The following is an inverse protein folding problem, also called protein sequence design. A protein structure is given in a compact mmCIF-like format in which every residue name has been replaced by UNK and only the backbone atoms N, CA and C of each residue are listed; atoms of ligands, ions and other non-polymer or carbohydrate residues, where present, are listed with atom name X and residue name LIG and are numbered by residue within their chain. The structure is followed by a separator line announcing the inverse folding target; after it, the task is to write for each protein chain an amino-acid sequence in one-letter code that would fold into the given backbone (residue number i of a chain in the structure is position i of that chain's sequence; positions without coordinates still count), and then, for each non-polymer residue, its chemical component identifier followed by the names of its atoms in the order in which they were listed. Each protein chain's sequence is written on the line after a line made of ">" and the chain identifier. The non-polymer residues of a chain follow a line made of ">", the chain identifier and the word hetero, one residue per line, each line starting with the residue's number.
data_IF_663024091420
#
_entry.id   IF_663024091420
#
_cell.length_a   1.000
_cell.length_b   1.000
_cell.length_c   1.000
_cell.angle_alpha   90.00
_cell.angle_beta   90.00
_cell.angle_gamma   90.00
#
_symmetry.space_group_name_H-M   'P 1'
#
loop_
_entity.id
_entity.type
_entity.pdbx_description
1 polymer ?
#
# COMPACT_ATOMS: atom_id res chain seq x y z
N UNK A 1 -18.63 21.82 -50.07
CA UNK A 1 -19.51 22.59 -48.89
C UNK A 1 -20.47 21.27 -48.15
N UNK A 2 -20.89 20.27 -48.93
CA UNK A 2 -21.59 19.29 -48.30
C UNK A 2 -20.57 18.68 -47.27
N UNK A 3 -19.58 17.95 -47.84
CA UNK A 3 -18.49 17.51 -47.02
C UNK A 3 -17.52 18.52 -45.74
N UNK A 4 -17.75 19.10 -45.73
CA UNK A 4 -17.50 20.65 -44.60
C UNK A 4 -19.24 20.35 -43.85
N UNK A 5 -19.91 20.57 -44.25
CA UNK A 5 -20.87 20.65 -43.17
C UNK A 5 -21.07 19.59 -42.42
N UNK A 6 -20.83 17.96 -43.33
CA UNK A 6 -20.84 16.78 -42.91
C UNK A 6 -20.26 16.75 -41.66
N UNK A 7 -18.73 16.73 -41.96
CA UNK A 7 -17.61 16.85 -40.72
C UNK A 7 -17.92 17.63 -39.40
N UNK A 8 -18.05 19.09 -39.91
CA UNK A 8 -18.72 20.20 -38.64
C UNK A 8 -19.79 19.53 -37.80
N UNK A 9 -21.20 19.06 -38.45
CA UNK A 9 -22.12 18.03 -38.02
C UNK A 9 -21.54 16.94 -37.02
N UNK A 10 -20.54 16.25 -37.46
CA UNK A 10 -20.08 15.27 -36.78
C UNK A 10 -19.44 15.46 -35.56
N UNK A 11 -18.37 16.76 -35.74
CA UNK A 11 -17.43 17.46 -34.63
C UNK A 11 -18.09 17.94 -33.61
N UNK A 12 -19.17 17.87 -34.08
CA UNK A 12 -20.21 18.69 -33.33
C UNK A 12 -20.84 17.74 -32.41
N UNK A 13 -21.16 16.87 -32.93
CA UNK A 13 -22.20 15.34 -32.10
C UNK A 13 -21.01 14.68 -31.38
N UNK A 14 -19.84 15.09 -31.86
CA UNK A 14 -18.75 13.52 -30.89
C UNK A 14 -18.53 14.50 -29.90
N UNK A 15 -18.89 15.98 -29.92
CA UNK A 15 -18.25 17.33 -28.46
C UNK A 15 -19.39 16.81 -28.06
N UNK A 16 -20.21 16.86 -28.17
CA UNK A 16 -21.55 17.26 -27.14
C UNK A 16 -21.43 15.25 -26.57
N UNK A 17 -21.47 14.26 -27.17
CA UNK A 17 -21.57 13.01 -26.42
C UNK A 17 -20.03 12.46 -25.86
N UNK A 18 -19.20 13.65 -25.53
CA UNK A 18 -18.06 13.36 -24.85
C UNK A 18 -18.43 13.69 -23.21
N UNK A 19 -17.72 12.48 -22.19
CA UNK A 19 -17.65 13.01 -21.05
C UNK A 19 -16.40 13.48 -20.91
N UNK A 20 -16.62 14.80 -20.03
CA UNK A 20 -15.86 15.84 -19.88
C UNK A 20 -14.99 14.89 -18.69
N UNK A 21 -13.41 15.25 -18.91
CA UNK A 21 -12.29 14.30 -18.47
C UNK A 21 -11.96 15.72 -17.94
N UNK A 22 -11.09 15.77 -16.74
CA UNK A 22 -10.49 16.52 -15.80
C UNK A 22 -9.29 15.72 -14.87
N UNK A 23 -7.76 16.39 -15.48
CA UNK A 23 -6.95 16.02 -14.60
C UNK A 23 -6.36 17.05 -13.55
N UNK A 24 -6.83 15.99 -11.67
CA UNK A 24 -6.21 16.81 -10.65
C UNK A 24 -4.64 15.91 -10.76
N UNK A 25 -3.92 17.00 -10.10
CA UNK A 25 -2.56 16.75 -9.36
C UNK A 25 -2.12 17.18 -8.19
N UNK A 26 -1.46 16.41 -7.55
CA UNK A 26 -0.79 16.27 -6.10
C UNK A 26 0.94 16.28 -6.21
N UNK A 27 1.59 17.04 -5.02
CA UNK A 27 3.08 16.65 -5.06
C UNK A 27 3.19 16.55 -4.24
N UNK A 28 4.45 15.32 -3.91
CA UNK A 28 4.72 14.74 -2.91
C UNK A 28 6.20 14.66 -2.98
N UNK A 29 6.30 14.98 -1.67
CA UNK A 29 8.05 15.51 -1.50
C UNK A 29 8.38 13.62 -0.77
N UNK A 30 9.53 13.15 -1.78
CA UNK A 30 10.07 11.86 -0.95
C UNK A 30 11.06 12.00 -0.60
N UNK A 31 11.11 11.63 0.91
CA UNK A 31 12.04 11.81 1.79
C UNK A 31 12.88 10.69 1.69
N UNK A 32 14.57 11.26 1.22
CA UNK A 32 15.77 10.51 1.34
C UNK A 32 15.64 9.80 2.51
N UNK A 33 15.85 8.68 2.78
CA UNK A 33 16.98 8.28 4.04
C UNK A 33 18.45 8.28 3.44
N UNK A 34 19.19 8.69 3.82
CA UNK A 34 20.33 9.15 4.18
C UNK A 34 21.31 7.71 4.54
N UNK A 35 20.47 6.15 3.63
CA UNK A 35 21.53 5.19 4.10
C UNK A 35 22.94 5.41 3.64
N UNK A 36 23.45 5.24 4.82
CA UNK A 36 25.20 5.49 4.97
C UNK A 36 25.43 3.90 3.64
N UNK A 37 25.94 4.74 2.14
CA UNK A 37 26.44 3.82 1.45
C UNK A 37 27.57 3.44 1.45
N UNK A 38 28.04 2.02 1.71
CA UNK A 38 29.34 1.60 1.95
C UNK A 38 30.45 1.97 0.90
N UNK A 39 29.69 1.94 -0.27
CA UNK A 39 30.03 2.24 -1.96
C UNK A 39 30.42 4.08 -2.43
N UNK A 40 29.86 4.81 -1.21
CA UNK A 40 30.09 6.17 -1.45
C UNK A 40 31.25 6.86 -0.29
N UNK A 41 31.56 5.92 0.61
CA UNK A 41 32.43 5.92 1.67
C UNK A 41 33.90 5.64 0.95
N UNK A 42 33.78 4.77 -0.50
CA UNK A 42 34.75 4.07 -1.18
C UNK A 42 35.33 4.48 -2.53
N UNK A 43 33.85 6.02 -2.21
CA UNK A 43 34.61 6.85 -4.02
C UNK A 43 34.12 6.26 -5.33
N UNK A 44 32.96 4.79 -5.35
CA UNK A 44 33.10 4.60 -6.85
C UNK A 44 31.57 4.25 -6.56
N UNK A 45 31.38 5.61 -7.03
CA UNK A 45 29.31 5.55 -8.10
C UNK A 45 28.59 6.57 -7.68
N UNK A 46 28.06 7.63 -8.18
CA UNK A 46 27.16 8.08 -7.64
C UNK A 46 26.04 9.00 -8.90
N UNK A 47 25.89 8.06 -9.47
CA UNK A 47 25.38 8.53 -11.26
C UNK A 47 24.02 7.31 -11.35
N UNK A 48 23.98 6.79 -10.60
CA UNK A 48 22.91 5.66 -11.11
C UNK A 48 21.88 4.90 -10.02
N UNK A 49 22.02 5.52 -8.99
CA UNK A 49 21.43 4.75 -7.43
C UNK A 49 20.10 5.46 -6.83
N UNK A 50 20.28 7.36 -7.47
CA UNK A 50 18.93 7.85 -7.23
C UNK A 50 17.53 7.29 -7.53
N UNK A 51 18.01 7.10 -9.07
CA UNK A 51 16.73 6.88 -10.26
C UNK A 51 15.93 5.72 -9.50
N UNK A 52 16.96 4.42 -8.86
CA UNK A 52 16.16 3.66 -8.35
C UNK A 52 15.80 3.54 -7.48
N UNK A 53 15.29 4.29 -6.17
CA UNK A 53 15.37 4.79 -5.41
C UNK A 53 14.03 5.33 -5.73
N UNK A 54 14.26 6.58 -6.34
CA UNK A 54 13.14 7.58 -7.24
C UNK A 54 11.59 6.12 -7.75
N UNK A 55 12.29 5.09 -8.47
CA UNK A 55 11.58 4.35 -9.28
C UNK A 55 10.88 3.31 -8.57
N UNK A 56 11.46 3.26 -6.90
CA UNK A 56 10.74 1.97 -6.17
C UNK A 56 9.49 2.99 -5.55
N UNK A 57 9.72 4.19 -5.15
CA UNK A 57 8.40 4.87 -4.59
C UNK A 57 7.33 4.90 -5.54
N UNK A 58 7.69 5.64 -7.17
CA UNK A 58 6.65 5.50 -8.59
C UNK A 58 5.82 3.71 -8.02
N UNK A 59 6.86 2.45 -8.36
CA UNK A 59 6.21 1.06 -8.15
C UNK A 59 5.29 1.27 -6.95
N UNK A 60 5.66 2.12 -5.65
CA UNK A 60 4.55 1.80 -4.63
C UNK A 60 3.36 2.20 -4.37
N UNK A 61 3.74 3.84 -5.81
CA UNK A 61 2.70 4.52 -5.04
C UNK A 61 1.33 4.02 -6.65
N UNK A 62 1.81 3.02 -7.42
CA UNK A 62 1.04 2.32 -8.36
C UNK A 62 0.45 0.81 -7.94
N UNK A 63 1.14 0.93 -6.85
CA UNK A 63 0.49 -0.26 -6.11
C UNK A 63 -0.40 -0.75 -6.14
N UNK A 64 -1.05 -2.59 -6.45
CA UNK A 64 -2.55 -2.68 -6.36
C UNK A 64 -3.07 -2.48 -4.63
N UNK A 65 -2.15 -2.88 -3.92
CA UNK A 65 -2.08 -2.71 -2.25
C UNK A 65 -2.60 -1.66 -1.78
N UNK A 66 -1.56 -0.50 -2.24
CA UNK A 66 -1.90 0.99 -1.46
C UNK A 66 -3.21 1.48 -2.48
N UNK A 67 -3.38 1.37 -3.14
CA UNK A 67 -4.69 1.86 -3.94
C UNK A 67 -5.92 0.93 -3.81
N UNK A 68 -5.87 -0.48 -3.14
CA UNK A 68 -6.96 -1.17 -2.84
C UNK A 68 -7.38 -0.54 -1.04
N UNK A 69 -5.96 -0.19 -0.21
CA UNK A 69 -6.08 0.44 0.92
C UNK A 69 -6.95 1.25 0.95
N UNK A 70 -6.87 2.46 -0.04
CA UNK A 70 -7.13 3.46 -0.72
C UNK A 70 -8.48 3.91 -0.56
N UNK A 71 -8.94 2.92 -1.69
CA UNK A 71 -10.52 2.48 -2.10
C UNK A 71 -10.93 1.97 -0.57
N UNK A 72 -10.75 0.95 0.31
CA UNK A 72 -11.66 1.07 0.89
C UNK A 72 -11.63 2.11 2.10
N UNK A 73 -10.76 2.47 2.40
CA UNK A 73 -10.89 4.30 2.65
C UNK A 73 -12.00 4.72 2.33
N UNK A 74 -12.43 5.28 1.10
CA UNK A 74 -13.39 6.01 0.82
C UNK A 74 -14.40 5.47 0.33
N UNK A 75 -14.69 4.02 0.84
CA UNK A 75 -15.93 3.22 0.09
C UNK A 75 -16.61 3.34 -1.02
N UNK A 76 -15.34 3.48 -2.06
CA UNK A 76 -15.78 3.77 -3.87
C UNK A 76 -16.92 2.66 -4.23
N UNK A 77 -16.93 1.45 -3.29
CA UNK A 77 -17.97 0.43 -3.82
C UNK A 77 -18.87 0.80 -4.72
N UNK A 78 -19.80 1.45 -4.52
CA UNK A 78 -20.77 2.28 -5.04
C UNK A 78 -20.65 3.77 -5.70
N UNK A 79 -20.66 3.70 -6.93
CA UNK A 79 -20.56 4.89 -7.71
C UNK A 79 -22.25 5.55 -8.15
N UNK A 80 -22.95 6.48 -7.58
CA UNK A 80 -23.92 7.12 -8.49
C UNK A 80 -23.93 8.17 -9.41
N UNK A 81 -24.79 7.92 -10.35
CA UNK A 81 -24.62 9.09 -11.38
C UNK A 81 -26.24 9.17 -11.99
N UNK A 82 -26.45 10.83 -12.55
CA UNK A 82 -27.25 11.55 -12.97
C UNK A 82 -27.67 11.12 -14.59
N UNK A 83 -28.90 10.42 -14.84
CA UNK A 83 -28.95 10.78 -16.43
C UNK A 83 -28.82 11.61 -16.80
N UNK A 84 -27.94 12.11 -18.02
CA UNK A 84 -28.09 12.93 -18.63
C UNK A 84 -28.55 12.89 -19.93
N UNK A 85 -29.08 14.02 -20.99
CA UNK A 85 -29.49 13.49 -22.22
C UNK A 85 -28.34 13.18 -23.41
N UNK A 86 -26.85 13.46 -23.00
CA UNK A 86 -25.85 13.35 -23.97
C UNK A 86 -24.73 12.22 -22.80
N UNK A 87 -24.74 12.57 -21.86
CA UNK A 87 -23.24 11.14 -21.14
C UNK A 87 -23.92 11.49 -19.38
N UNK A 88 -24.08 10.49 -18.99
CA UNK A 88 -24.36 10.65 -17.51
C UNK A 88 -22.71 11.36 -16.64
N UNK A 89 -24.01 12.06 -15.57
CA UNK A 89 -23.08 12.80 -14.86
C UNK A 89 -22.58 11.73 -13.38
N UNK A 90 -21.65 11.49 -13.12
CA UNK A 90 -21.14 11.06 -11.32
C UNK A 90 -21.58 11.87 -10.69
N UNK A 91 -22.37 11.73 -9.87
CA UNK A 91 -22.56 12.58 -8.64
C UNK A 91 -21.64 11.81 -7.33
N UNK A 92 -21.08 12.93 -6.35
CA UNK A 92 -20.03 12.25 -5.39
C UNK A 92 -20.48 13.42 -4.12
N UNK A 93 -20.28 12.63 -2.95
CA UNK A 93 -20.78 13.49 -1.51
C UNK A 93 -22.22 13.84 -1.67
N UNK A 94 -22.52 14.91 -2.59
CA UNK A 94 -24.22 15.45 -3.17
C UNK A 94 -25.10 14.72 -3.33
N UNK A 95 -25.06 13.52 -2.96
CA UNK A 95 -26.68 12.32 -3.73
C UNK A 95 -27.17 12.57 -2.41
N UNK A 96 -28.60 12.17 -3.31
CA UNK A 96 -29.93 12.73 -2.94
C UNK A 96 -30.40 11.22 -1.85
N UNK A 97 -29.40 9.76 -1.84
CA UNK A 97 -29.31 8.38 -1.13
C UNK A 97 -28.07 8.44 -0.95
N UNK A 98 -27.40 7.23 -0.01
CA UNK A 98 -26.87 6.52 -0.12
C UNK A 98 -26.96 5.01 0.24
N UNK A 99 -26.56 4.35 -0.17
CA UNK A 99 -26.62 3.09 -0.20
C UNK A 99 -25.27 2.09 0.56
N UNK A 100 -25.74 1.25 1.59
CA UNK A 100 -24.67 0.52 2.49
C UNK A 100 -24.57 -0.75 1.80
N UNK A 101 -23.95 -1.14 1.33
CA UNK A 101 -23.70 -2.77 0.56
C UNK A 101 -23.53 -3.52 2.38
N UNK A 102 -23.90 -4.43 2.63
CA UNK A 102 -24.00 -5.61 3.20
C UNK A 102 -23.11 -6.61 2.09
N UNK A 103 -21.35 -6.39 2.90
CA UNK A 103 -20.49 -7.36 2.41
C UNK A 103 -20.63 -8.86 2.56
N UNK A 104 -21.13 -9.24 3.31
CA UNK A 104 -21.43 -10.79 3.35
C UNK A 104 -22.79 -11.13 2.45
N UNK A 105 -23.43 -10.54 2.02
CA UNK A 105 -24.40 -11.12 0.82
C UNK A 105 -24.00 -10.74 -0.43
N UNK A 106 -23.90 -11.66 -1.73
CA UNK A 106 -23.94 -11.43 -2.90
C UNK A 106 -24.64 -10.56 -3.52
N UNK A 107 -24.35 -9.66 -4.34
CA UNK A 107 -24.45 -8.34 -4.75
C UNK A 107 -24.56 -8.31 -6.30
N UNK A 108 -25.21 -8.11 -7.19
CA UNK A 108 -25.12 -7.85 -8.57
C UNK A 108 -24.90 -6.02 -8.63
N UNK A 109 -23.67 -6.80 -9.58
CA UNK A 109 -22.44 -6.03 -9.67
C UNK A 109 -22.97 -5.35 -11.45
N UNK A 110 -21.60 -3.77 -11.72
CA UNK A 110 -22.11 -3.47 -13.07
C UNK A 110 -23.57 -3.07 -13.66
N UNK A 111 -24.44 -3.01 -12.88
CA UNK A 111 -25.63 -3.25 -13.05
C UNK A 111 -26.33 -1.43 -12.88
N UNK A 112 -27.29 -1.03 -13.33
CA UNK A 112 -27.52 0.58 -13.17
C UNK A 112 -29.20 0.52 -12.20
N UNK A 113 -28.85 0.78 -11.09
CA UNK A 113 -30.30 0.33 -10.26
C UNK A 113 -30.85 1.97 -10.41
N UNK A 114 -32.44 2.48 -10.53
CA UNK A 114 -32.95 3.46 -11.34
C UNK A 114 -33.15 3.85 -9.66
N UNK A 115 -33.77 5.26 -8.90
CA UNK A 115 -33.89 5.55 -7.97
C UNK A 115 -35.43 6.68 -8.33
N UNK A 116 -36.24 6.56 -8.00
CA UNK A 116 -37.16 7.66 -8.22
C UNK A 116 -37.77 8.11 -7.24
N UNK A 117 -38.12 9.18 -6.65
CA UNK A 117 -38.74 9.18 -5.77
C UNK A 117 -40.48 9.56 -6.07
N UNK A 118 -41.10 8.87 -5.98
CA UNK A 118 -42.50 8.97 -6.09
C UNK A 118 -43.25 10.00 -4.85
N UNK A 119 -43.12 10.15 -3.63
CA UNK A 119 -43.14 11.61 -2.47
C UNK A 119 -42.19 11.10 -1.73
N UNK A 120 -41.90 12.52 -0.70
CA UNK A 120 -41.25 13.32 -0.04
C UNK A 120 -40.30 11.71 1.39
N UNK A 121 -40.99 10.90 1.03
CA UNK A 121 -40.25 9.93 2.11
C UNK A 121 -40.34 8.28 1.45
N UNK A 122 -40.92 8.18 0.27
CA UNK A 122 -41.26 7.04 -0.66
C UNK A 122 -40.07 7.23 -2.08
N UNK A 123 -38.99 5.96 -1.92
CA UNK A 123 -38.27 5.76 -3.50
C UNK A 123 -38.92 4.29 -3.89
N UNK A 124 -38.78 4.59 -5.43
CA UNK A 124 -38.99 3.37 -5.90
C UNK A 124 -37.86 2.71 -6.68
N UNK A 125 -37.38 1.91 -6.19
CA UNK A 125 -35.85 1.64 -7.27
C UNK A 125 -35.99 0.46 -7.77
N UNK A 126 -35.41 0.74 -9.18
CA UNK A 126 -35.65 -0.74 -10.26
C UNK A 126 -34.09 -0.81 -11.01
N UNK A 127 -34.13 -2.15 -11.56
CA UNK A 127 -33.14 -1.91 -12.41
C UNK A 127 -33.85 -3.61 -13.41
N UNK A 128 -32.74 -3.35 -14.30
CA UNK A 128 -34.03 -4.12 -15.72
C UNK A 128 -31.81 -4.60 -16.31
N UNK A 129 -31.64 -5.60 -16.73
CA UNK A 129 -30.67 -5.95 -17.58
C UNK A 129 -30.84 -7.69 -17.94
N UNK A 130 -30.59 -7.47 -19.28
CA UNK A 130 -30.38 -9.46 -20.14
C UNK A 130 -30.20 -10.43 -19.53
N UNK A 131 -28.57 -9.96 -18.68
CA UNK A 131 -27.50 -10.46 -18.08
C UNK A 131 -27.23 -9.75 -16.68
N UNK A 132 -27.08 -9.89 -15.68
CA UNK A 132 -26.37 -9.02 -14.63
C UNK A 132 -25.09 -10.48 -13.32
N UNK A 133 -24.35 -9.62 -13.22
CA UNK A 133 -22.99 -11.06 -12.76
C UNK A 133 -23.48 -10.78 -11.39
N UNK A 134 -23.56 -11.30 -10.55
CA UNK A 134 -23.52 -11.64 -8.94
C UNK A 134 -22.21 -11.99 -8.57
N UNK A 135 -21.84 -11.45 -7.37
CA UNK A 135 -20.70 -11.08 -7.08
C UNK A 135 -20.77 -10.94 -5.61
N UNK A 136 -19.70 -12.11 -4.31
CA UNK A 136 -19.31 -12.33 -3.75
C UNK A 136 -18.20 -11.44 -3.32
N UNK A 137 -18.39 -10.27 -2.26
CA UNK A 137 -17.24 -9.92 -1.74
C UNK A 137 -16.40 -10.54 -0.73
N UNK A 138 -16.95 -11.39 -0.11
CA UNK A 138 -16.36 -11.79 0.79
C UNK A 138 -15.56 -13.23 0.03
N UNK A 139 -15.66 -13.71 -0.70
CA UNK A 139 -14.96 -14.64 -2.03
C UNK A 139 -14.24 -14.24 -2.63
N UNK A 140 -14.63 -12.87 -3.02
CA UNK A 140 -13.93 -12.53 -3.73
C UNK A 140 -13.77 -12.29 -5.43
N UNK A 141 -15.15 -13.38 -5.79
CA UNK A 141 -15.47 -14.02 -6.96
C UNK A 141 -16.68 -14.29 -7.67
N UNK A 142 -17.07 -14.31 -8.61
CA UNK A 142 -18.25 -14.29 -9.25
C UNK A 142 -18.85 -15.29 -8.50
N UNK A 143 -20.36 -15.15 -7.91
CA UNK A 143 -20.62 -16.20 -7.40
C UNK A 143 -21.94 -16.49 -7.99
N UNK A 144 -22.09 -16.24 -9.50
CA UNK A 144 -23.43 -16.65 -10.38
C UNK A 144 -23.77 -15.25 -11.32
N UNK A 145 -24.95 -15.85 -12.05
CA UNK A 145 -25.44 -14.66 -12.81
C UNK A 145 -26.98 -14.86 -13.22
N UNK A 146 -27.48 -14.09 -13.50
CA UNK A 146 -29.16 -13.57 -13.75
C UNK A 146 -29.44 -13.28 -15.35
N UNK A 147 -30.13 -14.27 -16.00
CA UNK A 147 -31.02 -13.73 -17.06
C UNK A 147 -32.13 -12.72 -16.48
N UNK A 148 -32.12 -12.12 -17.55
CA UNK A 148 -33.63 -11.37 -17.26
C UNK A 148 -34.14 -10.84 -16.02
N UNK A 149 -32.83 -10.23 -15.32
CA UNK A 149 -33.00 -9.00 -14.19
C UNK A 149 -34.17 -8.38 -14.33
N UNK A 150 -35.51 -8.45 -13.74
CA UNK A 150 -36.12 -7.82 -13.46
C UNK A 150 -36.72 -7.13 -12.03
N UNK A 151 -35.68 -6.12 -11.15
CA UNK A 151 -35.94 -5.84 -9.60
C UNK A 151 -37.07 -4.49 -9.76
N UNK A 152 -37.76 -4.17 -8.93
CA UNK A 152 -38.58 -3.66 -8.18
C UNK A 152 -39.12 -3.16 -7.04
N UNK A 153 -38.53 -2.06 -6.60
CA UNK A 153 -39.60 -2.30 -5.04
C UNK A 153 -38.93 -1.25 -4.66
N UNK A 154 -40.19 -0.64 -3.35
CA UNK A 154 -40.40 0.43 -2.87
C UNK A 154 -39.66 0.73 -1.57
N UNK A 155 -38.96 1.59 -0.94
CA UNK A 155 -38.38 1.70 -0.14
C UNK A 155 -38.04 3.26 0.71
N UNK A 156 -38.00 3.26 1.51
CA UNK A 156 -37.98 4.57 2.78
C UNK A 156 -36.81 4.26 3.31
N UNK A 157 -36.02 5.88 3.90
CA UNK A 157 -34.94 5.71 4.63
C UNK A 157 -34.74 4.73 5.69
N UNK A 158 -33.46 4.26 5.85
CA UNK A 158 -33.17 2.89 6.94
C UNK A 158 -33.84 1.68 6.41
N UNK A 159 -35.13 1.05 5.54
CA UNK A 159 -35.70 0.03 4.92
C UNK A 159 -34.21 -0.34 4.45
N UNK A 160 -34.06 -1.81 4.74
CA UNK A 160 -33.16 -3.18 4.49
C UNK A 160 -33.73 -3.67 3.21
N UNK A 161 -33.22 -3.84 2.22
CA UNK A 161 -33.53 -4.28 1.43
C UNK A 161 -32.53 -6.12 1.02
N UNK A 162 -33.18 -6.93 1.00
CA UNK A 162 -32.21 -8.08 1.09
C UNK A 162 -33.18 -9.39 0.20
N UNK A 163 -32.24 -9.77 -0.85
CA UNK A 163 -32.76 -11.12 -1.49
C UNK A 163 -31.43 -11.84 -2.28
N UNK A 164 -31.73 -12.99 -2.77
CA UNK A 164 -30.67 -13.61 -3.25
C UNK A 164 -29.05 -13.34 -3.85
N UNK A 165 -29.17 -12.09 -3.93
CA UNK A 165 -28.38 -11.59 -5.32
C UNK A 165 -28.16 -10.27 -4.77
N UNK A 166 -28.81 -9.61 -4.36
CA UNK A 166 -28.92 -7.56 -3.37
C UNK A 166 -28.89 -7.72 -1.79
N UNK A 167 -28.38 -6.83 -0.90
CA UNK A 167 -28.37 -6.72 -0.25
C UNK A 167 -27.74 -5.30 0.70
N UNK A 168 -28.79 -4.51 0.78
CA UNK A 168 -28.58 -3.33 1.35
C UNK A 168 -29.06 -2.35 2.08
N UNK A 169 -28.85 -0.90 2.97
CA UNK A 169 -29.28 -0.42 3.63
C UNK A 169 -29.15 0.98 2.61
N UNK A 170 -31.14 1.20 2.63
CA UNK A 170 -31.35 2.53 1.72
C UNK A 170 -31.50 3.94 2.86
N UNK A 171 -30.32 4.64 2.38
CA UNK A 171 -30.49 5.78 3.60
C UNK A 171 -31.09 7.22 2.55
N UNK A 172 -32.11 8.08 2.46
CA UNK A 172 -32.71 8.80 2.12
C UNK A 172 -31.78 10.41 2.64
N UNK A 173 -31.31 11.20 1.70
CA UNK A 173 -30.76 12.79 2.46
C UNK A 173 -31.72 13.78 1.85
N UNK A 174 -32.59 13.82 3.56
CA UNK A 174 -33.95 14.70 3.24
C UNK A 174 -33.72 16.25 3.03
N UNK A 175 -31.95 16.93 2.69
CA UNK A 175 -31.60 18.10 2.37
C UNK A 175 -31.83 18.38 0.71
N UNK A 176 -31.78 17.25 0.23
CA UNK A 176 -31.42 17.35 -1.46
C UNK A 176 -32.97 17.27 -2.13
N UNK A 177 -33.45 18.39 -3.18
CA UNK A 177 -34.17 17.48 -4.09
C UNK A 177 -34.02 16.10 -4.88
N UNK A 178 -35.04 15.40 -4.66
CA UNK A 178 -35.19 13.86 -4.98
C UNK A 178 -34.92 14.16 -6.57
N UNK A 179 -34.14 13.83 -7.20
CA UNK A 179 -33.88 13.92 -9.07
C UNK A 179 -33.33 12.35 -9.27
N UNK A 180 -34.20 11.79 -10.59
CA UNK A 180 -33.79 10.41 -11.27
C UNK A 180 -32.24 10.31 -10.93
N UNK A 181 -31.94 9.55 -10.59
CA UNK A 181 -30.62 9.40 -9.97
C UNK A 181 -30.37 7.63 -10.11
N UNK A 182 -29.07 7.31 -10.84
CA UNK A 182 -29.32 5.46 -10.53
C UNK A 182 -27.96 5.45 -9.67
N UNK A 183 -27.60 4.37 -8.97
CA UNK A 183 -26.34 3.53 -8.29
C UNK A 183 -26.14 2.77 -8.96
N UNK A 184 -24.59 2.27 -9.00
CA UNK A 184 -24.13 0.97 -9.77
C UNK A 184 -22.72 0.71 -8.60
N UNK A 185 -23.02 -0.43 -8.43
CA UNK A 185 -22.12 -1.60 -7.76
C UNK A 185 -21.37 -1.98 -8.33
N UNK A 186 -19.54 -1.75 -8.14
CA UNK A 186 -18.22 -2.02 -8.52
C UNK A 186 -17.48 -3.23 -7.72
N UNK A 187 -16.73 -4.14 -8.27
CA UNK A 187 -15.82 -4.99 -7.39
C UNK A 187 -14.64 -3.89 -7.56
N UNK A 188 -13.72 -4.49 -6.23
CA UNK A 188 -12.48 -4.05 -5.78
C UNK A 188 -11.75 -3.77 -7.19
N UNK A 189 -11.29 -5.20 -7.19
CA UNK A 189 -10.52 -5.42 -8.76
C UNK A 189 -11.16 -4.49 -9.79
N UNK A 190 -11.95 -3.94 -10.16
CA UNK A 190 -12.27 -3.12 -11.51
C UNK A 190 -11.95 -1.39 -10.79
N UNK A 191 -12.03 -1.30 -9.71
CA UNK A 191 -11.98 -0.38 -9.39
C UNK A 191 -10.37 -0.10 -9.04
N UNK A 192 -9.31 -0.72 -8.68
CA UNK A 192 -8.28 -0.74 -8.45
C UNK A 192 -7.79 -0.70 -10.02
N UNK A 193 -7.69 -0.96 -11.06
CA UNK A 193 -7.51 -1.05 -12.48
C UNK A 193 -7.58 0.05 -13.04
N UNK A 194 -8.80 0.49 -12.77
CA UNK A 194 -9.10 1.92 -12.72
C UNK A 194 -8.41 3.06 -12.33
N UNK A 195 -7.86 2.98 -10.85
CA UNK A 195 -7.33 4.22 -10.36
C UNK A 195 -5.36 3.71 -10.77
N UNK A 196 -5.53 2.56 -10.75
CA UNK A 196 -4.20 2.63 -11.17
C UNK A 196 -3.37 3.15 -12.28
N UNK A 197 -4.44 3.12 -13.08
CA UNK A 197 -4.29 4.66 -14.72
C UNK A 197 -3.46 5.58 -13.91
N UNK A 198 -3.04 6.19 -12.84
CA UNK A 198 -2.99 7.46 -12.10
C UNK A 198 -1.36 7.69 -13.27
N UNK A 199 -1.22 8.99 -12.82
CA UNK A 199 0.76 9.07 -13.75
C UNK A 199 0.98 9.29 -12.59
N UNK A 200 2.44 8.94 -12.20
CA UNK A 200 3.77 9.41 -11.83
C UNK A 200 5.02 9.78 -12.55
N UNK A 201 5.35 11.22 -12.51
CA UNK A 201 6.57 12.00 -13.19
C UNK A 201 7.32 12.41 -11.62
N UNK A 202 8.57 11.89 -11.61
CA UNK A 202 9.33 12.92 -11.62
C UNK A 202 9.33 14.24 -11.50
N UNK A 203 9.81 15.55 -10.58
CA UNK A 203 9.78 16.57 -10.98
C UNK A 203 11.30 16.83 -11.49
N UNK A 204 11.56 18.11 -12.05
CA UNK A 204 13.14 17.95 -12.62
C UNK A 204 13.93 18.86 -11.25
N UNK A 205 14.71 17.55 -10.98
CA UNK A 205 16.13 18.56 -10.33
C UNK A 205 15.51 18.24 -8.57
N UNK A 206 14.68 17.42 -8.54
CA UNK A 206 14.07 17.34 -7.11
C UNK A 206 13.62 15.83 -6.66
N UNK A 207 13.59 15.79 -5.48
CA UNK A 207 12.89 14.58 -5.10
C UNK A 207 11.56 14.47 -4.78
N UNK A 208 10.82 15.50 -5.78
CA UNK A 208 9.23 15.40 -5.40
C UNK A 208 8.84 14.83 -6.61
N UNK A 209 7.61 14.12 -5.99
CA UNK A 209 6.80 13.08 -7.39
C UNK A 209 5.57 14.38 -7.64
N UNK A 210 5.41 14.20 -8.79
CA UNK A 210 4.06 15.04 -8.90
C UNK A 210 2.77 13.31 -9.32
N UNK A 211 1.71 13.48 -8.63
CA UNK A 211 1.00 12.60 -8.63
C UNK A 211 -0.32 13.23 -9.38
N UNK A 212 -0.46 12.88 -10.64
CA UNK A 212 -2.03 13.00 -10.83
C UNK A 212 -2.61 11.62 -11.37
N UNK A 213 -4.27 12.53 -11.53
CA UNK A 213 -5.15 11.22 -12.20
C UNK A 213 -6.41 12.06 -12.96
N UNK A 214 -7.02 11.27 -14.22
CA UNK A 214 -8.15 12.08 -14.94
C UNK A 214 -8.97 11.27 -14.91
N UNK A 215 -9.78 12.39 -14.52
CA UNK A 215 -11.76 11.13 -14.17
C UNK A 215 -12.52 12.45 -14.34
N UNK A 216 -13.90 11.61 -15.07
CA UNK A 216 -14.63 12.53 -14.46
C UNK A 216 -15.87 13.59 -13.52
N UNK A 217 -14.96 12.96 -12.41
CA UNK A 217 -15.53 13.91 -11.00
C UNK A 217 -14.08 14.68 -10.20
N UNK A 218 -14.57 15.50 -10.40
CA UNK A 218 -13.61 16.52 -10.30
C UNK A 218 -12.98 16.40 -8.05
N UNK A 219 -14.51 16.36 -7.63
CA UNK A 219 -14.78 16.06 -6.08
C UNK A 219 -13.72 14.45 -5.49
N UNK A 220 -14.41 13.51 -6.36
CA UNK A 220 -13.80 12.22 -6.26
C UNK A 220 -12.23 12.06 -6.17
N UNK A 221 -12.21 12.39 -7.50
CA UNK A 221 -10.59 12.80 -7.89
C UNK A 221 -9.53 13.31 -6.99
N UNK A 222 -9.81 14.40 -6.47
CA UNK A 222 -9.34 14.91 -5.60
C UNK A 222 -9.10 13.87 -3.78
N UNK A 223 -10.31 13.90 -3.58
CA UNK A 223 -10.48 12.95 -2.51
C UNK A 223 -9.31 11.68 -2.50
N UNK A 224 -9.73 11.11 -3.86
CA UNK A 224 -8.46 9.90 -4.03
C UNK A 224 -7.51 10.08 -4.00
N UNK A 225 -6.38 11.23 -4.54
CA UNK A 225 -5.44 11.33 -4.54
C UNK A 225 -4.97 12.04 -3.23
N UNK A 226 -5.88 12.83 -2.42
CA UNK A 226 -5.51 12.87 -0.85
C UNK A 226 -5.44 11.77 0.09
N UNK A 227 -6.38 10.82 0.17
CA UNK A 227 -6.52 9.55 0.77
C UNK A 227 -4.86 8.75 0.19
N UNK A 228 -4.59 8.71 -1.08
CA UNK A 228 -3.87 8.24 -1.71
C UNK A 228 -2.10 8.55 -1.10
N UNK A 229 -2.45 9.64 -1.27
CA UNK A 229 -1.45 10.38 -0.31
C UNK A 229 -1.19 10.25 1.21
N UNK A 230 -2.50 10.36 1.94
CA UNK A 230 -2.37 9.67 3.53
C UNK A 230 -1.39 8.14 3.39
N UNK A 231 -2.33 7.92 3.14
CA UNK A 231 -2.17 6.06 2.79
C UNK A 231 -0.50 5.47 2.46
N UNK A 232 0.01 6.24 1.88
CA UNK A 232 1.76 6.43 1.44
C UNK A 232 2.02 6.84 2.69
N UNK A 233 1.90 7.95 3.27
CA UNK A 233 2.60 8.60 4.49
C UNK A 233 2.63 7.40 5.29
N UNK A 234 1.26 7.03 5.82
CA UNK A 234 1.14 5.96 6.93
C UNK A 234 2.00 4.79 6.40
N UNK A 235 1.95 4.17 5.38
CA UNK A 235 2.93 3.32 5.31
C UNK A 235 4.12 3.20 5.03
N UNK A 236 4.55 4.54 5.00
CA UNK A 236 6.13 4.80 5.18
C UNK A 236 6.20 5.07 6.92
N UNK A 237 5.38 5.28 7.61
CA UNK A 237 5.20 5.09 9.65
C UNK A 237 5.00 3.90 10.00
N UNK A 238 4.19 3.03 9.68
CA UNK A 238 4.10 1.51 9.74
C UNK A 238 5.36 1.21 9.55
N UNK A 239 6.14 1.19 8.35
CA UNK A 239 6.97 0.37 8.05
C UNK A 239 7.91 0.80 8.94
N UNK A 240 8.74 2.26 9.29
CA UNK A 240 9.46 2.61 10.09
C UNK A 240 8.89 1.97 11.69
N UNK A 241 8.10 1.77 11.28
CA UNK A 241 7.90 1.01 13.12
C UNK A 241 8.46 -0.11 13.34
N UNK A 242 7.51 -0.54 12.15
CA UNK A 242 8.40 -2.36 12.14
C UNK A 242 9.77 -2.55 12.30
N UNK A 243 10.62 -1.57 11.34
CA UNK A 243 11.88 -1.65 11.72
C UNK A 243 12.55 -1.54 12.98
N UNK A 244 11.58 -0.55 13.65
CA UNK A 244 12.22 -0.02 15.52
C UNK A 244 11.61 -1.01 15.86
N UNK A 245 10.71 -1.72 15.85
CA UNK A 245 10.37 -3.15 16.94
C UNK A 245 11.91 -4.15 16.67
N UNK A 246 11.43 -4.77 15.24
CA UNK A 246 12.50 -5.51 14.46
C UNK A 246 13.41 -5.48 15.38
N UNK A 247 14.41 -4.29 15.38
CA UNK A 247 15.73 -3.93 15.97
C UNK A 247 15.66 -3.68 17.20
N UNK A 248 14.53 -3.38 17.95
CA UNK A 248 14.50 -3.61 19.58
C UNK A 248 14.56 -5.15 20.01
N UNK A 249 13.78 -5.84 19.27
CA UNK A 249 14.13 -7.24 19.31
C UNK A 249 15.45 -8.22 19.29
N UNK A 250 15.86 -7.94 18.12
CA UNK A 250 17.16 -7.82 18.12
C UNK A 250 18.22 -7.59 19.21
N UNK A 251 18.00 -6.40 19.60
CA UNK A 251 19.17 -6.13 20.25
C UNK A 251 18.62 -7.12 22.34
N UNK A 252 17.24 -7.10 22.63
CA UNK A 252 17.04 -8.04 23.34
C UNK A 252 17.82 -9.38 23.55
N UNK A 253 17.34 -9.85 22.25
CA UNK A 253 18.11 -11.48 22.07
C UNK A 253 19.33 -11.40 21.91
N UNK A 254 20.36 -10.64 21.63
CA UNK A 254 21.91 -10.00 21.84
C UNK A 254 21.64 -9.79 23.11
N UNK A 255 21.06 -8.91 24.23
CA UNK A 255 21.91 -9.13 25.17
C UNK A 255 22.10 -10.08 26.10
N UNK A 256 20.88 -10.70 26.50
CA UNK A 256 20.66 -12.23 26.77
C UNK A 256 22.01 -13.24 26.19
N UNK A 257 22.34 -13.46 25.12
CA UNK A 257 23.35 -14.40 25.13
C UNK A 257 24.90 -13.72 25.18
N UNK A 258 24.78 -12.35 25.20
CA UNK A 258 25.62 -11.70 25.77
C UNK A 258 26.24 -11.44 27.14
N UNK A 259 25.31 -11.52 27.84
CA UNK A 259 25.08 -11.54 29.45
C UNK A 259 25.77 -13.12 29.62
N UNK A 260 25.01 -14.13 28.94
CA UNK A 260 25.24 -15.72 29.09
C UNK A 260 26.77 -15.73 29.16
N UNK A 261 27.55 -15.18 27.94
CA UNK A 261 29.18 -15.44 27.78
C UNK A 261 29.81 -14.46 28.32
N UNK A 262 29.23 -13.45 28.81
CA UNK A 262 29.84 -12.70 30.08
C UNK A 262 30.32 -13.71 31.43
N UNK A 263 28.80 -14.18 31.44
CA UNK A 263 28.80 -14.70 33.02
C UNK A 263 29.62 -15.69 32.98
N UNK A 264 29.93 -16.89 31.66
CA UNK A 264 30.33 -17.88 31.47
C UNK A 264 32.00 -17.09 31.69
N UNK A 265 32.72 -16.40 30.52
CA UNK A 265 34.16 -16.23 31.11
C UNK A 265 34.56 -15.52 32.15
N UNK A 266 33.72 -14.90 32.86
CA UNK A 266 33.98 -14.08 34.38
C UNK A 266 34.03 -15.72 35.31
N UNK A 267 32.93 -16.65 35.20
CA UNK A 267 33.42 -18.03 36.44
C UNK A 267 34.54 -18.86 35.59
N UNK A 268 34.86 -18.70 34.52
CA UNK A 268 36.51 -19.28 33.96
C UNK A 268 37.74 -18.88 34.24
N UNK A 269 37.38 -17.63 34.30
CA UNK A 269 38.14 -16.33 34.95
C UNK A 269 38.83 -16.78 36.49
N UNK A 270 37.29 -16.94 37.28
CA UNK A 270 37.51 -17.03 38.63
C UNK A 270 38.00 -18.46 38.83
N UNK A 271 37.34 -19.60 37.72
CA UNK A 271 38.16 -20.74 38.19
C UNK A 271 39.69 -20.87 37.64
N UNK A 272 39.88 -20.19 36.91
CA UNK A 272 41.50 -19.90 36.31
C UNK A 272 42.60 -19.40 37.99
N UNK A 273 42.01 -18.68 37.96
CA UNK A 273 42.24 -17.79 39.96
C UNK A 273 42.75 -18.44 40.57
N UNK A 274 41.19 -19.06 40.81
CA UNK A 274 41.51 -20.44 42.30
C UNK A 274 42.51 -21.39 42.00
N UNK A 275 42.22 -22.31 40.70
CA UNK A 275 43.20 -23.23 40.34
C UNK A 275 44.59 -22.82 40.75
N UNK A 276 45.62 -21.49 40.11
CA UNK A 276 46.28 -21.08 40.03
C UNK A 276 46.93 -20.04 40.66
N UNK A 277 46.16 -19.91 42.06
CA UNK A 277 46.59 -18.92 43.27
C UNK A 277 47.58 -17.73 43.04
N UNK A 278 46.86 -16.89 41.68
CA UNK A 278 47.91 -15.80 41.28
C UNK A 278 47.26 -14.51 42.25
N UNK A 279 48.24 -14.69 43.18
CA UNK A 279 48.33 -13.27 44.40
C UNK A 279 49.53 -12.36 44.29
N UNK A 280 50.39 -12.75 42.95
CA UNK A 280 51.95 -11.90 42.73
C UNK A 280 51.55 -12.00 41.39
N UNK A 281 51.19 -11.09 40.06
CA UNK A 281 51.27 -11.03 38.56
C UNK A 281 52.94 -10.18 38.30
N UNK A 282 53.61 -11.26 38.21
CA UNK A 282 55.25 -10.67 37.67
C UNK A 282 54.43 -10.45 36.10
N UNK A 283 55.79 -8.99 35.68
CA UNK A 283 55.25 -8.53 34.30
C UNK A 283 54.77 -9.47 33.08
N UNK A 284 55.36 -10.73 33.26
CA UNK A 284 55.09 -11.53 31.94
C UNK A 284 53.09 -11.99 32.57
N UNK A 285 52.76 -12.40 33.57
CA UNK A 285 51.50 -12.18 33.78
C UNK A 285 50.77 -11.12 33.18
N UNK A 286 50.88 -9.91 33.37
CA UNK A 286 50.23 -8.58 33.27
C UNK A 286 50.21 -8.82 31.42
N UNK A 287 51.13 -9.02 31.02
CA UNK A 287 51.18 -9.09 29.68
C UNK A 287 49.96 -10.47 29.09
N UNK A 288 50.43 -11.58 29.55
CA UNK A 288 49.35 -12.29 29.46
C UNK A 288 48.10 -12.21 30.03
N UNK A 289 48.21 -11.43 30.89
CA UNK A 289 46.37 -10.98 30.62
C UNK A 289 45.73 -10.15 29.72
N UNK A 290 46.73 -8.94 29.17
CA UNK A 290 46.39 -8.19 28.20
C UNK A 290 45.93 -8.77 27.17
N UNK A 291 46.99 -9.69 26.19
CA UNK A 291 46.50 -10.56 25.59
C UNK A 291 45.16 -11.46 25.61
N UNK A 292 45.07 -11.63 26.72
CA UNK A 292 43.79 -12.54 26.80
C UNK A 292 42.78 -11.59 27.02
N UNK A 293 42.77 -10.56 27.32
CA UNK A 293 41.63 -9.22 27.10
C UNK A 293 41.75 -8.77 25.80
N UNK A 294 42.40 -8.91 25.16
CA UNK A 294 42.56 -8.83 23.77
C UNK A 294 42.17 -9.84 22.83
N UNK A 295 42.24 -10.67 23.08
CA UNK A 295 41.93 -12.59 22.45
C UNK A 295 40.41 -12.33 22.48
N UNK A 296 39.74 -11.90 23.86
CA UNK A 296 38.39 -12.56 24.52
C UNK A 296 37.72 -11.26 23.68
N UNK A 297 37.58 -10.16 23.17
CA UNK A 297 37.65 -8.68 22.59
C UNK A 297 37.35 -9.02 21.10
N UNK A 298 38.55 -9.63 20.66
CA UNK A 298 38.00 -10.24 19.39
C UNK A 298 37.13 -10.97 19.32
N UNK A 299 37.27 -12.02 20.46
CA UNK A 299 36.00 -13.30 19.82
C UNK A 299 34.88 -12.96 20.16
N UNK A 300 34.74 -11.76 20.97
CA UNK A 300 33.30 -11.26 21.15
C UNK A 300 32.85 -10.43 19.73
N UNK A 301 33.50 -9.49 19.51
CA UNK A 301 33.51 -8.85 17.68
C UNK A 301 33.26 -10.38 16.33
N UNK A 302 33.96 -11.42 16.61
CA UNK A 302 33.34 -12.14 15.73
C UNK A 302 32.20 -13.04 15.60
N UNK A 303 31.56 -13.21 17.24
CA UNK A 303 30.38 -13.76 17.72
C UNK A 303 29.65 -12.93 16.82
N UNK A 304 29.92 -11.91 17.34
CA UNK A 304 29.06 -10.41 16.85
C UNK A 304 28.59 -10.62 15.34
N UNK A 305 29.48 -10.38 14.32
CA UNK A 305 29.46 -10.87 13.28
C UNK A 305 28.46 -12.19 12.69
N UNK A 306 29.23 -13.12 13.61
CA UNK A 306 28.41 -14.82 13.15
C UNK A 306 27.18 -14.85 13.50
N UNK A 307 26.62 -13.83 14.02
CA UNK A 307 24.93 -14.19 14.72
C UNK A 307 24.64 -13.06 14.21
N UNK A 308 24.79 -12.16 13.37
CA UNK A 308 23.97 -11.14 12.20
C UNK A 308 24.05 -11.98 11.09
N UNK A 309 25.47 -12.73 10.47
CA UNK A 309 25.17 -13.69 9.49
C UNK A 309 24.19 -15.03 9.81
N UNK A 310 24.08 -15.23 10.66
CA UNK A 310 22.82 -16.51 10.98
C UNK A 310 21.76 -15.96 10.97
N UNK A 311 21.42 -14.76 11.35
CA UNK A 311 19.86 -13.51 11.29
C UNK A 311 19.58 -13.36 9.94
N UNK A 312 20.63 -13.22 9.12
CA UNK A 312 20.46 -12.65 7.39
C UNK A 312 20.09 -14.17 7.00
N UNK A 313 21.28 -15.31 7.37
CA UNK A 313 20.94 -16.46 6.89
C UNK A 313 18.87 -17.15 7.44
N UNK A 314 18.66 -16.97 8.35
CA UNK A 314 17.53 -17.17 8.63
C UNK A 314 16.53 -16.54 7.90
N UNK A 315 16.41 -14.95 7.57
CA UNK A 315 15.85 -14.19 6.76
C UNK A 315 15.93 -14.33 5.92
N UNK A 316 16.67 -15.29 4.88
CA UNK A 316 16.81 -15.51 3.40
C UNK A 316 16.49 -16.82 3.24
N UNK A 317 16.57 -17.85 4.26
CA UNK A 317 15.49 -19.06 4.32
C UNK A 317 14.29 -19.00 4.44
N UNK A 318 13.36 -17.77 5.34
CA UNK A 318 11.92 -18.33 5.51
C UNK A 318 11.30 -17.68 4.34
N UNK A 319 11.95 -17.12 3.43
CA UNK A 319 11.45 -16.51 2.29
C UNK A 319 10.45 -15.34 2.72
N UNK A 320 10.56 -14.48 3.44
CA UNK A 320 9.37 -13.80 4.36
C UNK A 320 10.27 -12.55 4.93
N UNK A 321 9.71 -11.16 4.54
CA UNK A 321 9.74 -10.16 4.63
C UNK A 321 11.25 -9.54 4.93
N UNK A 322 11.71 -10.05 3.63
CA UNK A 322 13.43 -8.99 3.21
C UNK A 322 13.54 -7.70 3.11
N UNK A 323 12.17 -6.72 3.59
CA UNK A 323 12.06 -5.61 3.45
C UNK A 323 12.51 -4.86 4.92
N UNK A 324 12.71 -6.24 5.93
CA UNK A 324 13.01 -5.89 7.29
C UNK A 324 14.30 -6.30 7.66
N UNK A 325 15.24 -5.90 6.90
CA UNK A 325 16.29 -6.27 7.76
C UNK A 325 16.70 -5.16 8.29
N UNK A 326 17.68 -5.60 9.57
CA UNK A 326 18.06 -4.26 10.04
C UNK A 326 19.78 -4.08 9.72
N UNK A 327 20.25 -2.98 9.65
CA UNK A 327 21.46 -2.21 9.12
C UNK A 327 22.33 -2.47 9.64
N UNK A 328 23.54 -3.47 9.21
CA UNK A 328 24.91 -3.91 9.63
C UNK A 328 25.38 -2.72 10.28
N UNK A 329 25.18 -1.22 9.67
CA UNK A 329 26.19 -0.02 10.94
C UNK A 329 25.50 -0.01 12.18
N UNK A 330 24.17 0.43 12.05
CA UNK A 330 23.61 -0.05 13.75
C UNK A 330 24.52 -1.03 14.69
N UNK A 331 24.65 -2.17 14.53
CA UNK A 331 25.20 -3.12 14.90
C UNK A 331 26.52 -2.89 14.72
N UNK A 332 27.39 -2.01 14.55
CA UNK A 332 28.78 -1.89 14.69
C UNK A 332 29.80 -2.92 13.98
N UNK A 333 28.91 -3.33 12.78
CA UNK A 333 29.41 -4.48 11.72
C UNK A 333 29.99 -3.68 10.35
N UNK A 334 31.21 -2.81 10.20
CA UNK A 334 31.14 -2.27 9.71
C UNK A 334 31.99 -2.93 8.20
N UNK A 335 30.88 -4.10 7.54
CA UNK A 335 31.05 -4.78 6.18
C UNK A 335 30.84 -4.51 5.22
N UNK A 336 31.48 -3.86 4.50
CA UNK A 336 31.70 -3.11 3.12
C UNK A 336 31.30 -4.37 2.14
N UNK A 337 31.04 -5.19 1.95
CA UNK A 337 30.62 -6.16 1.06
C UNK A 337 29.26 -6.88 1.51
N UNK A 338 29.01 -7.08 2.44
CA UNK A 338 27.81 -7.79 3.30
C UNK A 338 26.90 -6.55 3.09
N UNK A 339 27.09 -5.20 3.20
CA UNK A 339 26.16 -3.94 2.93
C UNK A 339 25.80 -4.09 1.34
N UNK A 340 26.84 -4.61 0.60
CA UNK A 340 26.40 -4.36 -1.05
C UNK A 340 25.78 -5.06 -1.31
N UNK A 341 25.26 -6.58 -0.65
CA UNK A 341 24.66 -8.09 -1.11
C UNK A 341 23.11 -7.56 -0.44
N UNK A 342 23.29 -6.88 1.11
CA UNK A 342 21.73 -6.55 1.41
C UNK A 342 21.18 -5.77 1.00
N UNK A 343 21.92 -4.90 0.29
CA UNK A 343 21.44 -3.65 -0.45
C UNK A 343 21.00 -4.60 -1.96
N UNK A 344 21.87 -5.61 -2.68
CA UNK A 344 20.69 -5.84 -4.15
C UNK A 344 20.02 -7.02 -3.36
N UNK A 345 19.86 -7.57 -1.88
CA UNK A 345 18.61 -8.46 -1.76
C UNK A 345 17.18 -7.80 -1.68
N UNK A 346 17.42 -6.57 -1.21
CA UNK A 346 16.14 -5.42 -1.06
C UNK A 346 15.91 -4.93 -1.46
N UNK A 347 16.98 -4.23 -3.09
CA UNK A 347 16.02 -4.25 -3.99
C UNK A 347 15.70 -5.10 -5.31
N UNK A 348 16.31 -6.51 -5.12
CA UNK A 348 15.61 -7.20 -5.79
C UNK A 348 14.87 -7.32 -5.12
N UNK A 349 14.13 -8.05 -4.56
CA UNK A 349 12.47 -8.36 -3.20
C UNK A 349 11.78 -7.37 -3.41
N UNK A 350 12.06 -6.14 -3.69
CA UNK A 350 11.02 -4.93 -4.19
C UNK A 350 10.74 -5.07 -5.87
N UNK A 351 11.27 -5.18 -6.53
CA UNK A 351 11.08 -5.90 -8.04
C UNK A 351 10.26 -7.07 -8.06
N UNK A 352 10.25 -8.13 -7.06
CA UNK A 352 9.81 -9.01 -7.20
C UNK A 352 8.63 -9.10 -6.89
N UNK A 353 7.81 -8.13 -5.80
CA UNK A 353 6.47 -7.90 -5.43
C UNK A 353 6.23 -6.80 -6.54
N UNK A 354 6.51 -6.08 -7.48
CA UNK A 354 5.89 -5.58 -8.33
C UNK A 354 5.51 -6.62 -9.72
N UNK A 355 6.41 -7.54 -9.86
CA UNK A 355 5.53 -8.33 -10.56
C UNK A 355 4.55 -9.74 -10.08
N UNK A 356 4.75 -10.00 -8.99
CA UNK A 356 3.41 -10.84 -8.31
C UNK A 356 2.19 -9.69 -8.02
N UNK A 357 2.12 -8.83 -8.75
CA UNK A 357 0.67 -7.56 -8.70
C UNK A 357 0.05 -7.48 -9.95
N UNK A 358 0.97 -8.00 -10.90
CA UNK A 358 0.50 -8.27 -12.82
C UNK A 358 -0.20 -9.65 -12.49
N UNK A 359 -1.36 -9.47 -13.24
CA UNK A 359 -1.65 -10.88 -13.40
C UNK A 359 -1.23 -11.47 -14.70
#
# INVERSE_FOLDING_TARGET
>A
MVSISVSAAYAYYKVQTAVPQYTVSSILLIQQEDRLDPQAILGLGLVGKQSQQVNNEIGILRSSALIERTIDKLNFLTSYYKPGQFYDTEIYKNTPFSIQLDLFSPQVINTPFFVEAKNDSLFRVTATAEYATVYSYLEESVAGSITNLAFDTLVKSGDTVHNAYLSFIFRANSTLQPEPVYFVNQTKRNLVKTYQNLAVQELPSSTMLRISYTGSSIEKSVDFLNALAHEYLAKGIEHKNQVAINTINYIDELLVEVTDSLIYSENELETFRKRKQVLNLDYQSQQLFSLLKETEEQKAQLKLKEKYYMYLIGLVQDNKKLGEIVIPSTMGINDAVLGTLINELTTFTESCLKWNSTP
#
